data_IF_520711638842
#
_entry.id   IF_520711638842
#
_cell.length_a   1.000
_cell.length_b   1.000
_cell.length_c   1.000
_cell.angle_alpha   90.00
_cell.angle_beta   90.00
_cell.angle_gamma   90.00
#
_symmetry.space_group_name_H-M   'P 1'
#
loop_
_entity.id
_entity.type
_entity.pdbx_description
1 polymer ?
#
# COMPACT_ATOMS: atom_id res chain seq x y z
N UNK A 1 50.11 -24.66 1.85
CA UNK A 1 49.44 -23.65 0.94
C UNK A 1 49.25 -24.01 -0.33
N UNK A 2 47.73 -23.97 -0.75
CA UNK A 2 47.07 -22.98 -1.82
C UNK A 2 45.70 -23.17 -1.13
N UNK A 3 45.18 -22.07 -2.13
CA UNK A 3 43.21 -21.65 -1.30
C UNK A 3 42.30 -22.38 -1.84
N UNK A 4 41.76 -23.47 -1.11
CA UNK A 4 40.42 -23.63 -1.72
C UNK A 4 39.22 -22.28 -1.82
N UNK A 5 39.38 -22.43 -3.27
CA UNK A 5 38.10 -21.73 -3.72
C UNK A 5 36.69 -21.55 -3.21
N UNK A 6 36.00 -20.90 -2.77
CA UNK A 6 34.34 -20.61 -2.63
C UNK A 6 33.86 -21.65 -2.08
N UNK A 7 33.24 -21.76 -0.55
CA UNK A 7 32.25 -21.65 0.23
C UNK A 7 31.39 -20.59 0.89
N UNK A 8 30.28 -20.21 0.20
CA UNK A 8 29.73 -19.41 1.05
C UNK A 8 29.72 -18.33 1.59
N UNK A 9 29.74 -16.90 0.98
CA UNK A 9 28.05 -16.42 -0.03
C UNK A 9 26.88 -16.62 1.09
N UNK A 10 27.31 -16.79 2.60
CA UNK A 10 26.04 -16.54 3.31
C UNK A 10 25.98 -15.52 4.32
N UNK A 11 26.39 -14.30 3.94
CA UNK A 11 25.75 -13.19 4.38
C UNK A 11 24.46 -12.33 3.59
N UNK A 12 23.56 -13.23 3.36
CA UNK A 12 22.19 -12.91 3.11
C UNK A 12 21.41 -12.86 4.81
N UNK A 13 21.96 -11.92 5.55
CA UNK A 13 21.52 -11.35 6.80
C UNK A 13 21.56 -10.07 6.88
N UNK A 14 19.83 -9.69 5.99
CA UNK A 14 19.40 -8.76 6.46
C UNK A 14 17.96 -8.72 6.40
N UNK A 15 17.20 -8.93 7.49
CA UNK A 15 16.15 -9.46 7.42
C UNK A 15 15.11 -8.62 6.86
N UNK A 16 14.74 -9.61 5.91
CA UNK A 16 13.27 -8.65 5.09
C UNK A 16 12.21 -9.02 6.55
N UNK A 17 12.44 -7.02 7.31
CA UNK A 17 11.25 -6.78 7.69
C UNK A 17 9.92 -7.33 6.99
N UNK A 18 9.40 -8.18 7.89
CA UNK A 18 7.73 -8.19 7.80
C UNK A 18 7.52 -6.29 8.02
N UNK A 19 7.74 -5.50 7.03
CA UNK A 19 7.02 -4.35 7.12
C UNK A 19 5.09 -4.10 7.10
N UNK A 20 4.98 -4.75 8.00
CA UNK A 20 3.41 -5.21 7.89
C UNK A 20 2.20 -3.87 6.86
N UNK A 21 1.88 -4.59 5.64
CA UNK A 21 1.55 -3.47 4.90
C UNK A 21 0.65 -2.43 6.09
N UNK A 22 -0.32 -3.04 6.61
CA UNK A 22 -1.27 -2.53 7.48
C UNK A 22 -0.85 -1.49 8.03
N UNK A 23 0.26 -1.41 8.35
CA UNK A 23 0.80 0.08 9.58
C UNK A 23 1.43 1.05 8.73
N UNK A 24 1.88 0.66 7.35
CA UNK A 24 2.30 1.72 6.70
C UNK A 24 1.00 2.43 5.98
N UNK A 25 -0.13 1.95 5.40
CA UNK A 25 -0.86 2.41 4.92
C UNK A 25 -2.02 3.48 5.32
N UNK A 26 -1.60 3.60 7.11
CA UNK A 26 -2.47 4.35 7.94
C UNK A 26 -2.02 5.60 7.62
N UNK A 27 -3.07 6.66 7.35
CA UNK A 27 -3.00 7.71 7.16
C UNK A 27 -3.40 8.62 5.99
N UNK A 28 -3.40 9.96 5.36
CA UNK A 28 -3.75 10.34 4.14
C UNK A 28 -3.45 10.35 3.35
N UNK A 29 -3.93 10.14 1.91
CA UNK A 29 -3.51 9.79 1.04
C UNK A 29 -3.97 10.65 -0.27
N UNK A 30 -3.18 11.33 -1.41
CA UNK A 30 -3.79 11.97 -2.46
C UNK A 30 -3.42 11.79 -3.77
N UNK A 31 -4.71 11.62 -4.69
CA UNK A 31 -4.12 11.16 -6.20
C UNK A 31 -3.88 12.29 -6.70
N UNK A 32 -2.24 11.92 -7.40
CA UNK A 32 -2.01 12.73 -8.32
C UNK A 32 -3.08 13.38 -9.84
N UNK A 33 -2.97 14.87 -9.77
CA UNK A 33 -3.47 15.38 -10.56
C UNK A 33 -5.07 15.00 -10.54
N UNK A 34 -5.50 14.61 -9.50
CA UNK A 34 -7.23 14.72 -9.23
C UNK A 34 -7.37 14.96 -7.94
N UNK A 35 -8.78 15.68 -8.29
CA UNK A 35 -9.18 16.02 -6.87
C UNK A 35 -9.91 14.81 -6.22
N UNK A 36 -9.16 13.90 -5.44
CA UNK A 36 -9.12 12.79 -4.82
C UNK A 36 -8.66 12.63 -3.83
N UNK A 37 -8.64 12.55 -2.39
CA UNK A 37 -8.58 12.01 -1.25
C UNK A 37 -9.08 10.91 -0.67
N UNK A 38 -7.75 10.05 -0.10
CA UNK A 38 -8.25 8.87 0.61
C UNK A 38 -7.70 8.70 2.16
N UNK A 39 -8.50 8.83 3.07
CA UNK A 39 -7.79 8.96 4.62
C UNK A 39 -8.35 6.89 4.97
N UNK A 40 -7.10 6.06 5.41
CA UNK A 40 -7.18 4.41 5.68
C UNK A 40 -7.02 5.04 7.79
N UNK A 41 -8.01 4.50 8.34
CA UNK A 41 -7.59 4.74 9.41
C UNK A 41 -7.49 2.58 9.92
N UNK A 42 -7.12 2.92 11.12
CA UNK A 42 -6.42 2.04 12.19
C UNK A 42 -7.21 0.65 12.60
N UNK A 43 -8.58 0.80 12.39
CA UNK A 43 -9.69 -0.26 12.31
C UNK A 43 -10.55 -0.35 11.55
N UNK A 44 -9.63 -0.65 10.43
CA UNK A 44 -9.62 -1.04 8.85
C UNK A 44 -11.17 -0.24 7.81
N UNK A 45 -11.19 1.63 7.98
CA UNK A 45 -12.57 2.01 8.22
C UNK A 45 -11.53 2.84 7.36
N UNK A 46 -12.21 3.67 5.83
CA UNK A 46 -11.61 4.81 5.61
C UNK A 46 -12.58 5.46 4.95
N UNK A 47 -12.10 7.00 4.20
CA UNK A 47 -13.01 7.97 4.33
C UNK A 47 -12.02 8.52 2.43
N UNK A 48 -13.10 8.06 1.41
CA UNK A 48 -12.50 8.93 0.60
C UNK A 48 -13.49 10.18 -0.07
N UNK A 49 -12.74 10.89 -0.03
CA UNK A 49 -13.33 12.57 -0.54
C UNK A 49 -12.73 13.29 -2.01
N UNK A 50 -13.87 13.42 -3.06
CA UNK A 50 -13.48 13.87 -3.89
C UNK A 50 -14.72 15.27 -4.48
N UNK A 51 -14.76 15.82 -5.89
CA UNK A 51 -15.51 16.52 -6.15
C UNK A 51 -17.24 16.40 -5.91
N UNK A 52 -17.69 15.36 -5.43
CA UNK A 52 -18.98 14.35 -5.35
C UNK A 52 -19.50 14.39 -4.06
N UNK A 53 -18.44 14.90 -2.76
CA UNK A 53 -18.44 14.54 -1.28
C UNK A 53 -17.68 13.55 -0.75
N UNK A 54 -18.10 13.09 -0.17
CA UNK A 54 -16.98 12.07 1.20
C UNK A 54 -17.67 10.68 1.03
N UNK A 55 -17.31 9.53 0.74
CA UNK A 55 -17.39 7.84 0.05
C UNK A 55 -17.03 7.34 1.45
N UNK A 56 -17.32 6.82 2.46
CA UNK A 56 -16.91 5.43 3.60
C UNK A 56 -16.54 4.17 2.81
N UNK A 57 -15.32 3.72 3.34
CA UNK A 57 -15.03 2.55 2.82
C UNK A 57 -14.35 1.73 3.55
N UNK A 58 -14.18 -0.18 3.22
CA UNK A 58 -13.59 -0.91 4.27
C UNK A 58 -12.41 -1.01 3.35
N UNK A 59 -11.68 -1.28 4.37
CA UNK A 59 -9.82 -2.13 3.61
C UNK A 59 -9.24 -3.27 4.48
N UNK A 60 -8.75 -3.57 3.64
CA UNK A 60 -7.71 -5.42 4.30
C UNK A 60 -6.82 -5.12 3.21
N UNK A 61 -5.30 -5.36 4.00
CA UNK A 61 -4.44 -6.38 3.40
C UNK A 61 -4.47 -7.90 3.31
N UNK A 62 -4.22 -8.22 1.95
CA UNK A 62 -4.31 -9.39 1.23
C UNK A 62 -2.93 -10.19 1.68
N UNK A 63 -2.83 -11.31 1.21
CA UNK A 63 -1.83 -11.99 1.56
C UNK A 63 -0.63 -11.72 0.71
N UNK A 64 -0.77 -11.73 -0.66
CA UNK A 64 0.24 -11.52 -1.44
C UNK A 64 0.47 -9.84 -0.99
N UNK A 65 0.44 -8.66 0.04
CA UNK A 65 0.59 -7.54 0.42
C UNK A 65 -0.20 -6.73 -0.80
N UNK A 66 -1.25 -7.23 -1.18
CA UNK A 66 -1.93 -5.72 -1.60
C UNK A 66 -3.00 -5.40 -0.95
N UNK A 67 -3.40 -4.29 -0.66
CA UNK A 67 -4.33 -3.53 -0.04
C UNK A 67 -5.55 -3.49 -1.32
N UNK A 68 -6.83 -4.73 -0.53
CA UNK A 68 -8.10 -4.76 -1.07
C UNK A 68 -8.94 -3.08 -0.62
N UNK A 69 -9.59 -2.41 -1.19
CA UNK A 69 -10.64 -1.31 -0.74
C UNK A 69 -12.16 -1.97 -0.99
N UNK A 70 -12.81 -1.89 -0.76
CA UNK A 70 -14.47 -2.55 -0.60
C UNK A 70 -15.53 -1.32 -0.29
N UNK A 71 -15.60 -0.76 -1.12
CA UNK A 71 -16.64 0.40 -1.43
C UNK A 71 -18.34 0.05 -0.72
N UNK A 72 -18.59 1.50 -0.78
CA UNK A 72 -20.32 0.91 -0.27
C UNK A 72 -21.17 0.84 -1.50
N UNK A 73 -20.71 0.50 -2.54
CA UNK A 73 -21.23 0.29 -3.56
C UNK A 73 -20.97 -1.34 -4.55
N UNK A 74 -19.82 -1.61 -3.68
CA UNK A 74 -19.15 -3.23 -3.34
C UNK A 74 -18.48 -2.99 -4.61
N UNK A 75 -17.46 -2.24 -5.04
CA UNK A 75 -16.39 -2.09 -5.82
C UNK A 75 -15.52 -2.10 -5.04
N UNK A 76 -14.86 -3.37 -5.64
CA UNK A 76 -13.16 -3.78 -5.49
C UNK A 76 -12.01 -3.02 -5.99
N UNK A 77 -11.28 -2.04 -5.11
CA UNK A 77 -10.23 -1.90 -5.79
C UNK A 77 -9.27 -2.26 -4.96
N UNK A 78 -8.16 -2.39 -5.43
CA UNK A 78 -6.93 -3.07 -5.40
C UNK A 78 -5.73 -2.39 -5.56
N UNK A 79 -4.71 -1.62 -4.19
CA UNK A 79 -3.51 -1.06 -4.18
C UNK A 79 -2.50 -1.81 -3.96
N UNK A 80 -1.54 -1.20 -4.43
CA UNK A 80 0.17 -1.64 -4.38
C UNK A 80 0.80 -1.01 -3.68
N UNK A 81 1.72 -0.69 -2.39
CA UNK A 81 2.85 0.07 -2.07
C UNK A 81 3.47 -0.10 -3.56
N UNK A 82 4.53 1.11 -3.97
CA UNK A 82 5.77 1.48 -5.24
C UNK A 82 6.11 2.26 -4.17
N UNK A 83 7.65 2.11 -3.70
CA UNK A 83 8.25 3.08 -3.01
C UNK A 83 7.36 3.49 -1.65
N UNK A 84 7.13 5.05 -1.51
CA UNK A 84 6.80 5.40 -0.57
C UNK A 84 4.93 5.97 -1.03
N UNK A 85 4.30 5.38 -2.39
CA UNK A 85 3.49 5.87 -2.83
C UNK A 85 2.52 4.36 -3.26
N UNK A 86 1.33 4.96 -3.03
CA UNK A 86 0.03 3.87 -3.04
C UNK A 86 0.04 4.05 -5.08
N UNK A 87 -0.16 2.84 -5.75
CA UNK A 87 -0.45 2.53 -7.14
C UNK A 87 -1.75 1.81 -6.96
N UNK A 88 -2.76 2.56 -8.05
CA UNK A 88 -3.61 1.54 -7.86
C UNK A 88 -3.48 0.61 -9.31
N UNK A 89 -4.49 -0.71 -8.78
CA UNK A 89 -4.06 -2.07 -9.87
C UNK A 89 -4.47 -1.58 -11.32
N UNK A 90 -4.13 -1.98 -11.90
CA UNK A 90 -4.74 -1.63 -13.84
C UNK A 90 -4.85 -0.33 -13.98
N UNK A 91 -4.11 0.64 -13.18
CA UNK A 91 -4.76 2.32 -13.55
C UNK A 91 -3.03 2.80 -13.52
N UNK A 92 -2.94 3.84 -14.03
CA UNK A 92 -1.95 4.65 -14.27
C UNK A 92 -1.63 6.10 -12.56
N UNK A 93 -2.89 5.82 -12.20
CA UNK A 93 -2.92 6.61 -11.11
C UNK A 93 -2.11 6.09 -9.22
N UNK A 94 -1.47 7.52 -9.15
CA UNK A 94 -0.80 6.84 -8.33
C UNK A 94 -1.15 7.88 -6.70
N UNK A 95 -1.25 7.51 -5.68
CA UNK A 95 -1.55 8.10 -4.59
C UNK A 95 -0.24 8.65 -3.72
N UNK A 96 -0.19 9.49 -3.29
CA UNK A 96 1.22 10.02 -2.27
C UNK A 96 0.62 10.74 -1.00
N UNK A 97 1.03 10.26 0.04
CA UNK A 97 1.14 10.51 1.29
C UNK A 97 1.30 11.82 1.16
N UNK A 98 0.37 12.69 2.38
CA UNK A 98 -0.11 13.64 2.15
C UNK A 98 0.30 13.83 4.06
N UNK A 99 -0.80 13.12 4.62
CA UNK A 99 -0.52 12.93 6.51
C UNK A 99 -0.56 11.63 7.11
#
# INVERSE_FOLDING_TARGET
MKKLIWLLLTCLTIATGCSKPESQIYGTWKAEGFDFVAEFVNDHTGISTNNMGKTPFTWMVLDDGRIKIIDPFKKEIYLKFHGDALKIDGSNLTLIKIK
#
